data_IF_071956500801
#
_entry.id   IF_071956500801
#
_cell.length_a   1.000
_cell.length_b   1.000
_cell.length_c   1.000
_cell.angle_alpha   90.00
_cell.angle_beta   90.00
_cell.angle_gamma   90.00
#
_symmetry.space_group_name_H-M   'P 1'
#
loop_
_entity.id
_entity.type
_entity.pdbx_description
1 polymer ?
#
# COMPACT_ATOMS: atom_id res chain seq x y z
N UNK A 1 15.61 4.56 -13.18
CA UNK A 1 16.22 5.09 -14.10
C UNK A 1 15.56 6.67 -14.20
N UNK A 2 16.70 7.90 -13.98
CA UNK A 2 16.27 8.31 -13.89
C UNK A 2 15.68 9.69 -14.64
N UNK A 3 14.13 10.93 -14.04
CA UNK A 3 13.43 11.12 -15.02
C UNK A 3 14.05 11.97 -15.76
N UNK A 4 13.21 12.34 -16.73
CA UNK A 4 13.74 12.87 -17.97
C UNK A 4 12.71 14.50 -17.75
N UNK A 5 13.61 15.19 -17.14
CA UNK A 5 12.83 16.60 -17.58
C UNK A 5 12.40 16.89 -18.81
N UNK A 6 10.96 17.88 -19.23
CA UNK A 6 10.21 18.11 -20.32
C UNK A 6 9.69 19.43 -20.56
N UNK A 7 10.18 20.59 -21.40
CA UNK A 7 9.38 21.96 -21.53
C UNK A 7 8.03 21.85 -21.00
N UNK A 8 7.14 21.06 -21.39
CA UNK A 8 5.40 20.79 -21.26
C UNK A 8 5.55 19.74 -20.81
N UNK A 9 4.08 19.64 -20.51
CA UNK A 9 3.01 18.38 -20.20
C UNK A 9 1.73 18.60 -20.45
N UNK A 10 1.05 17.22 -20.86
CA UNK A 10 -0.90 17.59 -21.02
C UNK A 10 -0.97 17.87 -19.80
N UNK A 11 -0.50 17.62 -18.96
CA UNK A 11 -1.54 18.09 -17.06
C UNK A 11 -1.31 19.44 -17.41
N UNK A 12 -0.61 20.44 -18.11
CA UNK A 12 -0.71 22.10 -17.79
C UNK A 12 -1.45 22.69 -19.09
N UNK A 13 -2.65 21.49 -19.70
CA UNK A 13 -3.68 22.59 -20.38
C UNK A 13 -4.17 23.55 -20.20
N UNK A 14 -5.15 23.02 -18.70
CA UNK A 14 -5.37 24.36 -18.12
C UNK A 14 -4.51 24.55 -16.65
N UNK A 15 -4.33 26.32 -16.10
CA UNK A 15 -3.73 26.12 -14.79
C UNK A 15 -4.59 27.15 -14.23
N UNK A 16 -4.79 27.19 -12.90
CA UNK A 16 -5.33 27.80 -11.79
C UNK A 16 -4.50 28.19 -10.79
N UNK A 17 -4.36 29.33 -10.93
CA UNK A 17 -3.96 30.12 -9.95
C UNK A 17 -4.56 31.29 -9.12
N UNK A 18 -3.66 31.06 -7.73
CA UNK A 18 -4.49 32.02 -6.97
C UNK A 18 -5.77 32.12 -6.35
N UNK A 19 -6.57 33.42 -6.70
CA UNK A 19 -8.02 33.27 -7.09
C UNK A 19 -8.68 32.30 -7.58
N UNK A 20 -8.24 31.92 -8.66
CA UNK A 20 -8.82 30.89 -9.21
C UNK A 20 -8.88 29.67 -9.17
N UNK A 21 -8.04 29.46 -7.92
CA UNK A 21 -7.77 27.98 -7.09
C UNK A 21 -9.31 27.41 -6.67
N UNK A 22 -10.18 26.47 -6.85
CA UNK A 22 -11.15 26.24 -5.74
C UNK A 22 -11.56 24.73 -5.82
N UNK A 23 -10.63 24.15 -5.08
CA UNK A 23 -11.06 22.73 -4.51
C UNK A 23 -12.65 22.27 -4.81
N UNK A 24 -13.03 22.76 -4.12
CA UNK A 24 -14.96 22.63 -4.23
C UNK A 24 -15.05 22.52 -5.73
N UNK A 25 -14.78 23.19 -6.51
CA UNK A 25 -15.20 22.96 -7.85
C UNK A 25 -14.67 21.16 -8.67
N UNK A 26 -13.78 20.50 -7.91
CA UNK A 26 -13.29 18.75 -8.39
C UNK A 26 -14.28 17.98 -7.72
N UNK A 27 -14.61 16.92 -8.05
CA UNK A 27 -15.91 16.25 -7.64
C UNK A 27 -15.62 15.77 -6.30
N UNK A 28 -16.47 16.09 -5.72
CA UNK A 28 -16.51 16.21 -4.24
C UNK A 28 -17.05 14.58 -3.30
N UNK A 29 -16.24 13.66 -3.86
CA UNK A 29 -16.79 12.04 -3.47
C UNK A 29 -16.54 11.85 -2.08
N UNK A 30 -17.21 10.85 -1.72
CA UNK A 30 -17.96 10.53 -0.26
C UNK A 30 -17.78 9.44 -0.55
N UNK A 31 -17.51 8.29 0.33
CA UNK A 31 -17.08 6.96 -0.04
C UNK A 31 -17.92 6.61 0.67
N UNK A 32 -17.79 6.36 1.88
CA UNK A 32 -18.67 6.30 3.08
C UNK A 32 -19.56 7.08 3.70
N UNK A 33 -21.24 7.04 3.80
CA UNK A 33 -22.03 7.61 4.59
C UNK A 33 -21.92 8.41 6.09
N UNK A 34 -20.45 7.56 6.82
CA UNK A 34 -20.44 8.50 7.75
C UNK A 34 -19.18 9.63 7.78
N UNK A 35 -18.22 9.11 6.48
CA UNK A 35 -17.33 10.43 6.03
C UNK A 35 -17.31 11.50 6.99
N UNK A 36 -16.49 12.41 7.31
CA UNK A 36 -16.13 13.49 7.66
C UNK A 36 -16.93 14.65 6.55
N UNK A 37 -16.26 14.27 5.33
CA UNK A 37 -16.31 15.66 4.46
C UNK A 37 -16.13 14.74 2.89
N UNK A 38 -15.71 15.51 1.56
CA UNK A 38 -15.61 14.93 0.33
C UNK A 38 -13.78 14.84 0.54
N UNK A 39 -13.21 13.56 0.12
CA UNK A 39 -12.17 13.44 -0.30
C UNK A 39 -11.13 12.76 -1.55
N UNK A 40 -9.96 13.32 -1.90
CA UNK A 40 -9.00 12.90 -2.70
C UNK A 40 -8.70 11.59 -2.14
N UNK A 41 -8.80 10.35 -2.50
CA UNK A 41 -8.09 9.55 -2.29
C UNK A 41 -7.06 8.28 -2.64
N UNK A 42 -7.33 8.47 -4.24
CA UNK A 42 -6.36 8.22 -4.99
C UNK A 42 -4.88 9.50 -5.00
N UNK A 43 -4.64 10.71 -3.92
CA UNK A 43 -3.35 11.29 -4.62
C UNK A 43 -2.59 11.46 -4.18
N UNK A 44 -1.66 10.95 -5.57
CA UNK A 44 -0.11 10.63 -5.52
C UNK A 44 0.95 11.88 -4.62
N UNK A 45 1.44 12.49 -3.67
CA UNK A 45 2.39 13.36 -3.37
C UNK A 45 3.49 13.05 -3.98
N UNK A 46 4.01 14.20 -3.85
CA UNK A 46 5.48 14.52 -4.31
C UNK A 46 6.17 15.30 -3.54
N UNK A 47 7.11 15.19 -3.00
CA UNK A 47 7.98 16.12 -1.72
C UNK A 47 9.68 15.63 -2.42
N UNK A 48 10.12 16.81 -1.66
CA UNK A 48 11.64 16.91 -1.75
C UNK A 48 11.75 16.81 -0.09
N UNK A 49 13.03 16.22 0.07
CA UNK A 49 13.32 15.72 1.94
C UNK A 49 14.01 17.74 1.50
N UNK A 50 13.63 17.94 2.79
CA UNK A 50 14.13 19.77 3.23
C UNK A 50 16.01 19.43 3.08
N UNK A 51 16.85 18.73 3.36
CA UNK A 51 18.09 18.44 3.92
C UNK A 51 18.61 18.00 2.53
N UNK A 52 17.58 16.65 1.54
CA UNK A 52 18.73 16.11 0.73
C UNK A 52 18.37 16.61 -0.64
N UNK A 53 17.09 16.95 -0.70
CA UNK A 53 16.59 16.82 -1.81
C UNK A 53 15.86 15.73 -2.64
N UNK A 54 15.73 14.92 -2.26
CA UNK A 54 15.39 13.66 -2.93
C UNK A 54 14.04 13.79 -3.01
N UNK A 55 13.34 13.27 -3.71
CA UNK A 55 12.53 12.95 -3.83
C UNK A 55 11.68 11.79 -2.76
N UNK A 56 10.68 11.66 -1.83
CA UNK A 56 9.16 10.87 -1.84
C UNK A 56 8.17 10.77 -2.59
N UNK A 57 7.87 9.84 -3.09
CA UNK A 57 6.25 9.82 -3.57
C UNK A 57 5.50 8.90 -2.94
N UNK A 58 4.26 9.16 -2.97
CA UNK A 58 3.56 8.18 -1.62
C UNK A 58 1.86 8.55 -1.69
N UNK A 59 0.89 7.93 -1.77
CA UNK A 59 -0.53 7.88 -1.68
C UNK A 59 -0.42 8.88 -0.34
N UNK A 60 -1.61 9.48 -0.64
CA UNK A 60 -2.60 10.39 0.52
C UNK A 60 -3.92 10.40 0.19
N UNK A 61 -4.22 10.88 1.55
CA UNK A 61 -5.64 11.32 1.17
C UNK A 61 -5.76 12.88 1.71
N UNK A 62 -6.68 13.01 1.09
CA UNK A 62 -6.98 14.81 1.24
C UNK A 62 -8.17 14.81 1.49
N UNK A 63 -8.58 15.64 2.71
CA UNK A 63 -10.20 15.40 3.04
C UNK A 63 -10.75 17.35 2.24
N UNK A 64 -10.89 17.47 1.29
CA UNK A 64 -11.55 19.32 1.14
C UNK A 64 -11.99 19.90 2.23
N UNK A 65 -11.65 21.12 2.50
CA UNK A 65 -11.77 21.67 3.92
C UNK A 65 -12.39 22.73 3.53
N UNK A 66 -11.81 23.33 2.50
CA UNK A 66 -11.90 24.49 1.84
C UNK A 66 -11.94 25.04 0.17
N UNK A 67 -11.94 26.39 0.13
CA UNK A 67 -12.02 26.75 -1.60
C UNK A 67 -10.34 26.24 -1.84
N UNK A 68 -8.85 26.24 -0.98
CA UNK A 68 -7.90 26.42 -1.04
C UNK A 68 -6.81 25.25 0.00
N UNK A 69 -7.81 24.60 0.73
CA UNK A 69 -7.24 23.78 2.11
C UNK A 69 -7.93 22.83 1.76
N UNK A 70 -6.92 21.91 2.47
CA UNK A 70 -7.60 20.35 2.43
C UNK A 70 -6.71 19.75 4.13
N UNK A 71 -7.20 18.40 4.44
CA UNK A 71 -5.88 18.12 5.51
C UNK A 71 -5.36 16.80 4.58
N UNK A 72 -4.28 16.45 5.21
CA UNK A 72 -3.75 15.23 4.92
C UNK A 72 -3.62 14.45 6.34
N UNK A 73 -3.49 13.07 5.99
CA UNK A 73 -2.82 12.20 6.95
C UNK A 73 -1.63 12.04 7.09
N UNK A 74 -0.58 12.26 7.61
CA UNK A 74 0.75 11.60 7.46
C UNK A 74 0.73 10.64 8.71
N UNK A 75 1.10 9.74 7.74
CA UNK A 75 1.67 8.37 8.70
C UNK A 75 3.16 8.39 9.38
N UNK A 76 2.54 8.25 10.79
CA UNK A 76 3.82 7.94 11.44
C UNK A 76 5.39 7.64 10.64
N UNK A 77 6.17 8.04 10.96
CA UNK A 77 7.54 7.31 10.43
C UNK A 77 7.72 6.69 9.17
N UNK A 78 6.80 7.88 8.27
CA UNK A 78 7.62 7.27 6.68
C UNK A 78 7.61 8.67 6.53
N UNK A 79 8.37 8.40 5.53
CA UNK A 79 9.24 9.52 4.87
C UNK A 79 8.78 11.22 4.73
N UNK A 80 7.17 10.93 4.23
CA UNK A 80 6.98 12.45 4.01
C UNK A 80 7.06 12.82 5.27
N UNK A 81 6.26 12.07 6.48
CA UNK A 81 6.28 12.82 7.84
C UNK A 81 7.24 13.26 8.41
N UNK A 82 9.02 11.97 8.09
CA UNK A 82 10.20 12.80 8.80
C UNK A 82 10.07 13.74 7.83
N UNK A 83 10.02 14.31 6.38
CA UNK A 83 10.05 15.70 5.99
C UNK A 83 9.43 16.78 6.46
N UNK A 84 8.21 16.50 6.93
CA UNK A 84 7.02 17.05 7.31
C UNK A 84 7.79 17.77 8.60
N UNK A 85 8.55 16.86 9.61
CA UNK A 85 8.92 17.12 11.04
C UNK A 85 10.37 18.12 10.34
N UNK A 86 10.89 18.02 9.65
CA UNK A 86 12.29 18.52 8.87
C UNK A 86 11.91 19.83 8.53
N UNK A 87 11.01 20.13 7.81
CA UNK A 87 10.28 21.69 7.53
C UNK A 87 9.93 22.38 8.92
N UNK A 88 8.87 21.76 9.49
CA UNK A 88 8.25 22.14 10.82
C UNK A 88 9.55 22.96 11.61
N UNK A 89 10.00 22.04 12.23
CA UNK A 89 11.66 22.12 12.76
C UNK A 89 12.16 23.14 12.38
N UNK A 90 12.31 24.05 10.92
CA UNK A 90 12.54 25.03 10.49
C UNK A 90 11.46 26.42 10.60
N UNK A 91 10.23 26.15 11.12
CA UNK A 91 9.39 27.03 10.85
C UNK A 91 8.68 27.25 9.38
N UNK A 92 9.33 26.29 8.26
CA UNK A 92 8.67 26.53 7.27
C UNK A 92 7.89 25.35 6.54
N UNK A 93 7.11 25.74 5.86
CA UNK A 93 6.23 24.80 5.09
C UNK A 93 6.82 23.99 4.01
N UNK A 94 6.28 22.53 3.69
CA UNK A 94 7.11 21.42 2.98
C UNK A 94 6.20 21.65 1.93
N UNK A 95 7.02 22.25 0.87
CA UNK A 95 6.16 21.49 -0.75
C UNK A 95 6.18 20.38 -1.22
N UNK A 96 4.61 20.28 -1.36
CA UNK A 96 4.11 19.16 -1.83
C UNK A 96 2.95 19.34 -3.22
N UNK A 97 3.88 18.83 -4.40
CA UNK A 97 2.40 18.00 -5.43
C UNK A 97 1.74 17.36 -5.40
N UNK A 98 0.49 16.99 -5.62
CA UNK A 98 -0.29 16.00 -5.57
C UNK A 98 -0.82 15.43 -7.31
N UNK A 99 -0.15 14.50 -7.72
CA UNK A 99 -0.88 13.90 -8.78
C UNK A 99 -2.07 12.70 -8.71
N UNK A 100 -2.89 13.23 -9.98
CA UNK A 100 -4.02 12.13 -9.98
C UNK A 100 -4.29 12.38 -11.22
N UNK A 101 -5.00 10.48 -11.14
CA UNK A 101 -4.54 10.05 -12.76
C UNK A 101 -3.35 10.18 -13.56
N UNK A 102 -2.68 9.09 -12.88
CA UNK A 102 -1.43 8.92 -13.69
C UNK A 102 -0.94 7.53 -14.12
N UNK A 103 -0.05 7.31 -14.68
CA UNK A 103 0.33 5.58 -15.58
C UNK A 103 0.78 4.55 -14.44
N UNK A 104 -0.26 3.31 -14.66
CA UNK A 104 -0.25 2.53 -13.53
C UNK A 104 1.61 1.95 -12.88
N UNK A 105 1.96 2.57 -13.54
CA UNK A 105 3.72 1.80 -13.35
C UNK A 105 4.18 3.44 -11.91
N UNK A 106 3.34 4.43 -12.34
CA UNK A 106 4.03 5.89 -11.01
C UNK A 106 3.10 5.31 -10.17
N UNK A 107 1.50 4.94 -10.44
CA UNK A 107 0.89 4.35 -8.51
C UNK A 107 1.82 3.51 -8.58
N UNK A 108 2.10 2.42 -9.17
CA UNK A 108 2.87 1.05 -8.47
C UNK A 108 4.43 1.49 -8.05
N UNK A 109 4.32 2.74 -8.55
CA UNK A 109 6.44 3.05 -7.96
C UNK A 109 5.73 4.04 -6.10
N UNK A 110 4.97 5.04 -6.77
CA UNK A 110 4.73 5.50 -5.58
C UNK A 110 4.29 4.45 -3.84
N UNK A 111 4.51 3.26 -4.61
CA UNK A 111 4.03 2.18 -3.26
C UNK A 111 5.68 1.39 -2.96
N UNK A 112 6.76 2.04 -3.88
CA UNK A 112 7.64 0.80 -3.02
C UNK A 112 8.19 1.69 -1.57
N UNK A 113 8.47 0.42 -1.35
CA UNK A 113 8.93 -0.06 -0.21
C UNK A 113 10.91 -0.01 -0.22
N UNK A 114 11.35 1.22 0.68
CA UNK A 114 12.72 1.79 -0.09
C UNK A 114 13.31 2.43 1.24
N UNK A 115 14.46 2.53 1.28
CA UNK A 115 15.05 3.38 1.85
C UNK A 115 14.95 4.70 1.88
N UNK A 116 14.99 5.65 3.11
CA UNK A 116 14.85 7.03 2.51
C UNK A 116 15.52 7.86 1.64
N UNK A 117 16.75 7.21 1.53
CA UNK A 117 17.91 7.90 0.45
C UNK A 117 17.54 7.16 -1.10
N UNK A 118 16.56 6.86 -0.80
CA UNK A 118 16.36 6.18 -2.76
C UNK A 118 14.78 6.84 -3.39
N UNK A 119 15.34 7.40 -4.25
CA UNK A 119 14.54 8.03 -5.28
C UNK A 119 13.07 7.57 -5.84
N UNK A 120 11.81 7.64 -5.74
CA UNK A 120 10.53 6.90 -6.04
C UNK A 120 10.76 7.18 -7.44
N UNK A 121 10.90 8.30 -8.15
CA UNK A 121 10.94 8.51 -9.09
C UNK A 121 11.65 7.54 -10.09
N UNK A 122 13.09 7.46 -10.06
CA UNK A 122 13.80 6.68 -10.35
C UNK A 122 13.68 5.16 -10.13
N UNK A 123 12.49 4.51 -9.58
CA UNK A 123 12.18 3.36 -9.18
C UNK A 123 10.97 3.36 -10.40
N UNK A 124 10.09 4.22 -10.59
CA UNK A 124 9.50 4.68 -11.53
C UNK A 124 9.83 4.39 -12.84
N UNK A 125 10.91 5.04 -12.98
CA UNK A 125 11.29 4.80 -14.18
C UNK A 125 12.38 3.36 -14.56
N UNK A 126 12.50 2.33 -13.71
CA UNK A 126 12.52 1.48 -13.65
C UNK A 126 11.45 0.50 -13.85
N UNK A 127 10.43 0.67 -13.59
CA UNK A 127 8.68 0.23 -13.82
C UNK A 127 8.74 0.21 -15.22
N UNK A 128 8.92 1.40 -15.50
CA UNK A 128 8.29 1.90 -16.89
C UNK A 128 9.63 1.06 -18.42
N UNK A 129 10.78 0.86 -17.96
CA UNK A 129 11.70 0.64 -18.86
C UNK A 129 12.48 1.38 -19.16
N UNK A 130 12.31 3.11 -19.10
CA UNK A 130 12.55 4.39 -19.66
C UNK A 130 12.50 5.36 -18.70
N UNK A 131 12.89 6.34 -18.69
CA UNK A 131 12.82 7.57 -17.82
C UNK A 131 11.69 8.06 -18.15
N UNK A 132 10.87 8.40 -16.65
CA UNK A 132 9.59 9.27 -16.83
C UNK A 132 9.51 10.42 -17.17
N UNK A 133 8.90 10.88 -17.84
CA UNK A 133 8.59 12.54 -18.31
C UNK A 133 8.29 13.28 -16.93
N UNK A 134 8.76 14.51 -16.44
CA UNK A 134 8.23 15.25 -15.84
C UNK A 134 8.44 16.55 -16.00
N UNK A 135 7.86 17.60 -15.28
CA UNK A 135 7.14 18.88 -15.41
C UNK A 135 7.25 19.66 -14.52
N UNK A 136 8.13 20.91 -14.70
CA UNK A 136 8.30 21.76 -13.25
C UNK A 136 6.62 22.02 -13.02
N UNK A 137 6.62 22.58 -11.42
CA UNK A 137 5.38 22.83 -11.36
C UNK A 137 5.38 24.37 -11.37
N UNK A 138 4.31 24.96 -11.39
CA UNK A 138 3.89 26.29 -11.53
C UNK A 138 4.28 27.35 -10.58
N UNK A 139 4.24 27.00 -9.63
CA UNK A 139 4.20 27.73 -7.98
C UNK A 139 5.52 27.35 -6.59
N UNK A 140 5.71 26.03 -6.82
CA UNK A 140 6.68 25.16 -5.68
C UNK A 140 7.54 24.69 -7.01
N UNK A 141 8.37 24.22 -6.17
CA UNK A 141 10.11 23.22 -6.65
C UNK A 141 9.96 22.36 -6.66
N UNK A 142 9.38 21.56 -7.51
CA UNK A 142 8.76 20.35 -7.79
C UNK A 142 8.85 20.02 -9.15
N UNK A 143 9.02 18.45 -9.56
CA UNK A 143 8.96 17.86 -10.84
C UNK A 143 7.82 17.12 -10.56
N UNK A 144 7.03 17.08 -11.16
CA UNK A 144 6.16 15.77 -11.55
C UNK A 144 5.48 15.42 -12.72
N UNK A 145 4.82 14.31 -12.75
CA UNK A 145 4.55 13.73 -13.74
C UNK A 145 4.03 14.33 -15.15
N UNK A 146 4.71 14.92 -16.41
CA UNK A 146 4.09 15.65 -17.18
C UNK A 146 3.13 15.07 -17.83
N UNK A 147 2.55 13.84 -17.87
CA UNK A 147 1.47 12.91 -18.52
C UNK A 147 0.42 12.76 -17.38
N UNK A 148 0.37 13.68 -16.33
CA UNK A 148 -1.00 13.10 -15.15
C UNK A 148 -2.34 14.27 -15.90
N UNK A 149 -2.97 13.63 -15.10
CA UNK A 149 -4.59 14.38 -15.52
C UNK A 149 -4.66 15.24 -14.76
N UNK A 150 -4.00 15.82 -13.65
CA UNK A 150 -4.20 16.56 -12.83
C UNK A 150 -2.84 16.57 -11.77
N UNK A 151 -2.48 18.09 -11.38
CA UNK A 151 -1.40 18.35 -10.64
C UNK A 151 -1.85 18.83 -9.31
N UNK A 152 -2.12 19.50 -8.14
CA UNK A 152 -2.43 20.22 -7.58
C UNK A 152 -1.24 20.46 -6.24
N UNK A 153 -0.66 21.42 -6.47
CA UNK A 153 0.63 22.31 -5.90
C UNK A 153 0.11 23.05 -4.75
N UNK A 154 0.99 22.24 -3.71
CA UNK A 154 0.55 22.96 -2.44
C UNK A 154 1.78 22.84 -1.42
N UNK A 155 1.48 23.27 -0.35
CA UNK A 155 2.18 23.74 0.74
C UNK A 155 1.25 22.82 2.11
N UNK A 156 2.44 21.82 3.00
CA UNK A 156 1.95 20.93 4.33
C UNK A 156 2.00 22.51 5.40
N UNK A 157 1.50 23.14 5.57
CA UNK A 157 1.85 24.24 6.73
C UNK A 157 2.22 23.84 8.70
N UNK A 158 3.36 24.56 8.64
CA UNK A 158 3.97 23.99 9.88
C UNK A 158 3.19 24.63 10.99
N UNK A 159 2.37 23.55 11.64
CA UNK A 159 1.19 23.58 13.10
C UNK A 159 0.36 23.88 12.92
N UNK A 160 -0.15 24.12 12.04
CA UNK A 160 -1.53 24.44 11.90
C UNK A 160 -2.36 23.02 11.77
N UNK A 161 -3.69 22.48 12.38
CA UNK A 161 -4.29 21.48 11.85
C UNK A 161 -5.26 21.70 12.01
N UNK A 162 -6.75 20.69 11.52
CA UNK A 162 -7.73 20.76 11.15
C UNK A 162 -8.40 19.33 11.68
N UNK A 163 -9.92 19.62 11.99
CA UNK A 163 -10.18 18.27 12.21
C UNK A 163 -11.01 17.17 10.91
N UNK A 164 -9.91 16.12 10.86
CA UNK A 164 -10.33 15.03 9.86
C UNK A 164 -10.94 14.15 10.32
N UNK A 165 -12.13 13.78 9.06
CA UNK A 165 -12.54 12.47 9.34
C UNK A 165 -14.01 12.65 10.55
N UNK A 166 -14.84 11.69 10.58
CA UNK A 166 -14.23 10.12 10.44
C UNK A 166 -14.37 9.49 8.99
N UNK A 167 -13.75 8.80 8.61
CA UNK A 167 -13.04 8.23 7.30
C UNK A 167 -13.08 6.94 7.71
N UNK A 168 -14.03 6.03 6.27
CA UNK A 168 -13.49 4.85 6.16
C UNK A 168 -12.00 4.14 5.84
N UNK A 169 -11.72 3.14 6.47
CA UNK A 169 -10.40 2.76 6.22
C UNK A 169 -10.02 1.13 6.20
N UNK A 170 -8.99 0.63 5.40
CA UNK A 170 -9.27 -0.46 4.80
C UNK A 170 -9.51 -2.06 5.53
N UNK A 171 -9.68 -1.50 6.60
CA UNK A 171 -9.86 -2.75 7.73
C UNK A 171 -11.60 -2.49 7.77
N UNK A 172 -12.21 -1.90 7.06
CA UNK A 172 -13.69 -2.38 6.88
C UNK A 172 -14.52 -1.42 8.12
N UNK A 173 -13.51 -0.99 8.63
CA UNK A 173 -14.42 0.00 9.67
C UNK A 173 -13.97 1.43 9.48
N UNK A 174 -15.06 2.73 10.16
CA UNK A 174 -14.78 4.13 10.16
C UNK A 174 -14.15 4.07 11.55
N UNK A 175 -12.90 5.09 11.09
CA UNK A 175 -12.55 5.85 12.88
C UNK A 175 -12.89 7.10 12.64
N UNK A 176 -12.58 7.41 13.82
CA UNK A 176 -13.63 8.46 14.27
C UNK A 176 -12.35 9.76 13.77
N UNK A 177 -12.69 11.23 14.04
CA UNK A 177 -12.11 12.45 13.77
C UNK A 177 -10.72 12.51 14.58
N UNK A 178 -9.78 12.90 13.97
CA UNK A 178 -8.45 13.32 14.32
C UNK A 178 -8.07 14.70 14.00
N UNK A 179 -7.19 15.35 14.71
CA UNK A 179 -6.23 16.58 14.42
C UNK A 179 -5.50 15.86 12.88
N UNK A 180 -5.49 16.49 12.08
CA UNK A 180 -4.31 16.15 10.90
C UNK A 180 -4.12 17.75 10.06
N UNK A 181 -2.58 17.72 9.61
CA UNK A 181 -2.03 18.64 9.19
C UNK A 181 -2.59 19.43 7.79
N UNK A 182 -2.69 20.85 7.90
CA UNK A 182 -3.16 21.79 6.78
C UNK A 182 -2.47 21.89 5.73
N UNK A 183 -2.82 21.54 4.91
CA UNK A 183 -2.59 21.84 3.18
C UNK A 183 -3.17 22.77 2.25
N UNK A 184 -1.93 24.04 1.78
CA UNK A 184 -2.72 25.34 1.38
C UNK A 184 -2.46 24.78 -0.08
N UNK A 185 -3.09 24.44 -0.82
CA UNK A 185 -3.27 24.50 -2.49
C UNK A 185 -2.78 26.19 -2.61
N UNK A 186 -1.59 25.82 -3.94
CA UNK A 186 -0.97 27.60 -4.41
C UNK A 186 -1.59 27.31 -6.36
N UNK A 187 -2.32 26.15 -6.36
CA UNK A 187 -2.42 25.85 -7.66
C UNK A 187 -3.09 24.52 -8.42
N UNK A 188 -3.92 24.84 -9.29
CA UNK A 188 -4.36 23.34 -9.98
C UNK A 188 -4.32 23.45 -11.70
N UNK A 189 -3.45 22.37 -11.33
CA UNK A 189 -2.89 22.42 -13.07
C UNK A 189 -3.92 20.68 -13.97
N UNK A 190 -4.48 21.16 -15.14
CA UNK A 190 -4.82 19.34 -15.69
C UNK A 190 -4.92 20.03 -17.52
N UNK A 191 -5.20 18.40 -17.49
CA UNK A 191 -5.46 18.24 -18.87
C UNK A 191 -6.83 18.78 -19.33
N UNK A 192 -7.14 19.10 -20.10
CA UNK A 192 -8.19 20.37 -20.71
C UNK A 192 -9.50 19.53 -20.39
N UNK A 193 -9.70 18.22 -20.24
CA UNK A 193 -10.64 16.95 -20.56
C UNK A 193 -9.96 15.99 -19.57
N UNK A 194 -9.71 16.39 -18.25
CA UNK A 194 -9.03 15.41 -17.33
C UNK A 194 -9.84 14.60 -16.50
N UNK A 195 -9.26 13.22 -16.53
CA UNK A 195 -9.90 12.34 -15.62
C UNK A 195 -9.61 12.54 -14.15
N UNK A 196 -10.73 12.88 -13.15
CA UNK A 196 -10.61 12.69 -12.19
C UNK A 196 -10.67 11.09 -11.50
N UNK A 197 -9.71 10.57 -11.54
CA UNK A 197 -9.12 9.80 -10.58
C UNK A 197 -8.76 9.48 -8.83
N UNK A 198 -10.04 8.23 -8.64
CA UNK A 198 -9.90 7.87 -6.96
C UNK A 198 -10.13 7.04 -6.77
N UNK A 199 -9.76 6.27 -5.79
CA UNK A 199 -9.88 4.86 -4.65
C UNK A 199 -10.85 4.41 -3.71
N UNK A 200 -11.69 3.43 -4.05
CA UNK A 200 -12.53 3.19 -2.92
C UNK A 200 -11.87 2.20 -1.85
N UNK A 201 -11.75 3.22 -0.60
CA UNK A 201 -10.65 2.79 0.88
C UNK A 201 -11.41 1.19 0.87
N UNK A 202 -10.55 -0.12 1.23
CA UNK A 202 -10.61 -1.21 1.20
C UNK A 202 -11.72 -2.13 0.53
N UNK A 203 -11.85 -1.49 -0.84
CA UNK A 203 -12.39 -2.26 -1.58
C UNK A 203 -11.09 -2.80 -2.77
N UNK A 204 -11.17 -3.51 -3.88
CA UNK A 204 -10.67 -4.42 -4.56
C UNK A 204 -9.56 -3.42 -5.11
N UNK A 205 -9.92 -2.41 -5.91
CA UNK A 205 -8.78 -1.08 -5.90
C UNK A 205 -7.78 -1.17 -5.49
N UNK A 206 -8.12 -0.51 -3.54
CA UNK A 206 -7.28 -0.12 -2.78
C UNK A 206 -6.09 -1.27 -2.38
N UNK A 207 -6.81 -2.46 -2.56
CA UNK A 207 -6.23 -3.83 -1.99
C UNK A 207 -4.89 -4.56 -3.00
N UNK A 208 -5.61 -4.45 -4.06
CA UNK A 208 -4.39 -4.67 -4.83
C UNK A 208 -3.59 -4.03 -5.55
N UNK A 209 -3.63 -3.12 -5.33
CA UNK A 209 -2.58 -1.73 -5.73
C UNK A 209 -1.73 -1.54 -4.56
N UNK A 210 -1.89 -1.71 -3.21
CA UNK A 210 -1.12 -1.81 -2.10
C UNK A 210 -0.27 -3.19 -2.07
N UNK A 211 -1.09 -4.38 -2.26
CA UNK A 211 -0.54 -5.38 -1.91
C UNK A 211 0.58 -6.42 -2.29
N UNK A 212 0.61 -5.72 -4.03
CA UNK A 212 1.88 -6.31 -4.87
C UNK A 212 2.74 -5.83 -4.64
N UNK A 213 3.58 -4.29 -4.01
CA UNK A 213 4.56 -3.90 -3.60
C UNK A 213 5.09 -4.64 -2.17
N UNK A 214 3.80 -4.92 -1.46
CA UNK A 214 4.08 -5.30 0.32
C UNK A 214 4.52 -6.72 -0.14
N UNK A 215 4.02 -7.60 -1.11
CA UNK A 215 3.88 -8.97 -1.26
C UNK A 215 5.81 -9.05 -2.00
N UNK A 216 5.99 -8.15 -3.01
CA UNK A 216 7.17 -8.04 -3.19
C UNK A 216 8.55 -7.75 -2.48
N UNK A 217 8.20 -7.06 -1.35
CA UNK A 217 9.25 -6.59 -0.20
C UNK A 217 9.02 -8.20 0.77
N UNK A 218 8.26 -8.30 0.91
CA UNK A 218 7.98 -9.64 1.76
C UNK A 218 8.61 -10.62 1.19
N UNK A 219 8.67 -11.24 0.29
CA UNK A 219 9.07 -12.72 -0.38
C UNK A 219 10.77 -11.98 -0.51
N UNK A 220 10.99 -10.96 -1.04
CA UNK A 220 12.79 -10.80 -0.72
C UNK A 220 13.33 -11.00 0.76
N UNK A 221 11.92 -10.25 1.80
CA UNK A 221 12.53 -10.27 3.31
C UNK A 221 12.92 -11.34 3.79
N UNK A 222 11.89 -12.35 3.55
CA UNK A 222 11.79 -13.59 4.02
C UNK A 222 12.64 -14.57 3.36
N UNK A 223 13.00 -14.49 1.41
CA UNK A 223 13.65 -15.04 1.43
C UNK A 223 15.15 -15.48 1.56
N UNK A 224 15.27 -13.77 2.26
CA UNK A 224 17.12 -13.40 2.67
C UNK A 224 17.75 -14.35 3.81
N UNK A 225 16.07 -15.09 4.88
CA UNK A 225 16.36 -16.00 5.82
C UNK A 225 15.82 -17.51 5.64
N UNK A 226 14.93 -17.67 4.24
CA UNK A 226 14.55 -18.86 4.46
C UNK A 226 14.62 -18.71 2.77
N UNK A 227 15.74 -19.47 2.06
CA UNK A 227 16.00 -19.05 0.61
C UNK A 227 14.92 -20.12 -0.04
N UNK A 228 14.19 -21.40 0.73
CA UNK A 228 12.95 -22.22 -0.46
C UNK A 228 11.53 -21.97 -0.02
N UNK A 229 11.50 -20.09 0.43
CA UNK A 229 10.01 -19.64 0.36
C UNK A 229 9.83 -19.69 -1.35
N UNK A 230 8.97 -19.97 -1.63
CA UNK A 230 8.33 -20.10 -3.30
C UNK A 230 7.30 -18.42 -3.23
N UNK A 231 6.38 -18.56 -2.28
CA UNK A 231 5.87 -17.30 -2.79
C UNK A 231 4.99 -16.81 -1.36
N UNK A 232 4.97 -15.45 -1.23
CA UNK A 232 3.62 -14.83 -0.34
C UNK A 232 2.66 -14.14 -1.03
N UNK A 233 2.15 -14.29 -0.50
CA UNK A 233 0.53 -13.59 -0.20
C UNK A 233 -0.13 -12.65 0.69
N UNK A 234 -0.88 -11.49 0.60
CA UNK A 234 -1.82 -10.86 1.53
C UNK A 234 -2.81 -10.88 1.10
N UNK A 235 -3.61 -11.47 1.19
CA UNK A 235 -4.80 -11.69 1.10
C UNK A 235 -6.00 -11.01 1.99
N UNK A 236 -6.01 -10.59 2.67
CA UNK A 236 -6.80 -9.66 3.60
C UNK A 236 -6.12 -8.59 4.78
N UNK A 237 -6.45 -7.39 5.29
CA UNK A 237 -5.65 -6.54 6.17
C UNK A 237 -4.97 -7.53 7.67
N UNK A 238 -3.57 -7.30 7.41
CA UNK A 238 -3.02 -7.32 8.34
C UNK A 238 -2.62 -9.37 8.46
N UNK A 239 -2.65 -10.03 7.20
CA UNK A 239 -2.63 -11.25 7.25
C UNK A 239 -1.44 -11.26 5.78
N UNK A 240 -0.36 -12.39 6.48
CA UNK A 240 0.38 -12.93 5.81
C UNK A 240 0.38 -14.56 5.14
N UNK A 241 0.38 -14.62 4.15
CA UNK A 241 0.79 -16.00 3.78
C UNK A 241 1.78 -16.64 3.22
N UNK A 242 3.08 -17.32 3.65
CA UNK A 242 3.97 -17.67 3.21
C UNK A 242 3.95 -19.30 2.70
N UNK A 243 4.54 -19.48 1.41
CA UNK A 243 4.58 -20.51 1.08
C UNK A 243 5.97 -21.08 0.66
N UNK A 244 6.80 -22.61 1.63
CA UNK A 244 8.14 -22.85 1.80
C UNK A 244 7.87 -23.86 0.75
N UNK A 245 9.05 -24.43 0.60
CA UNK A 245 10.01 -25.62 0.39
C UNK A 245 10.49 -26.19 1.47
N UNK A 246 9.67 -26.53 2.76
CA UNK A 246 10.62 -27.19 4.01
C UNK A 246 11.72 -28.03 3.54
N UNK A 247 12.85 -27.45 3.97
CA UNK A 247 13.91 -28.42 4.23
C UNK A 247 14.44 -28.94 5.62
N UNK A 248 14.45 -27.67 6.27
CA UNK A 248 14.72 -28.07 7.84
C UNK A 248 13.67 -27.93 8.70
N UNK A 249 13.46 -28.61 9.65
CA UNK A 249 12.18 -28.37 10.60
C UNK A 249 12.68 -26.97 11.44
N UNK A 250 11.19 -25.87 11.85
CA UNK A 250 11.36 -25.02 12.39
C UNK A 250 11.76 -23.66 11.08
N UNK A 251 12.34 -24.61 9.92
CA UNK A 251 12.45 -23.18 8.97
C UNK A 251 10.46 -22.21 8.95
N UNK A 252 9.69 -22.78 9.31
CA UNK A 252 8.32 -22.12 9.11
C UNK A 252 8.13 -20.96 10.20
N UNK A 253 8.64 -21.44 11.42
CA UNK A 253 8.76 -20.08 12.60
C UNK A 253 9.76 -19.28 12.36
N UNK A 254 10.73 -19.36 11.52
CA UNK A 254 11.85 -18.63 11.34
C UNK A 254 11.38 -17.57 10.16
N UNK A 255 10.56 -17.92 9.07
CA UNK A 255 9.91 -17.15 8.09
C UNK A 255 8.64 -16.55 9.37
N UNK A 256 7.94 -17.06 9.41
CA UNK A 256 6.70 -16.00 10.89
C UNK A 256 7.93 -14.71 11.03
N UNK A 257 8.75 -15.08 11.93
CA UNK A 257 9.35 -13.94 12.34
C UNK A 257 10.21 -13.24 11.48
N UNK A 258 10.48 -13.66 10.59
CA UNK A 258 11.31 -12.51 9.21
C UNK A 258 10.18 -12.03 8.89
N UNK A 259 8.79 -12.11 8.63
CA UNK A 259 7.81 -11.44 8.50
C UNK A 259 7.46 -10.81 9.25
N UNK A 260 7.16 -10.89 10.27
CA UNK A 260 7.12 -9.66 11.55
C UNK A 260 7.85 -8.63 11.98
N UNK A 261 9.25 -9.24 11.58
CA UNK A 261 10.48 -8.14 11.84
C UNK A 261 10.64 -7.20 9.95
N UNK A 262 10.29 -7.87 9.28
CA UNK A 262 9.98 -6.67 7.61
C UNK A 262 8.89 -5.81 7.72
N UNK A 263 7.35 -6.01 8.41
CA UNK A 263 6.19 -5.39 8.13
C UNK A 263 5.65 -4.99 9.86
N UNK A 264 5.59 -4.16 9.49
CA UNK A 264 5.33 -2.92 11.08
C UNK A 264 3.71 -3.76 11.47
N UNK A 265 2.80 -3.69 10.08
CA UNK A 265 1.08 -3.44 10.61
C UNK A 265 0.93 -5.13 10.27
N UNK A 266 1.67 -6.13 10.19
CA UNK A 266 1.06 -7.45 9.68
C UNK A 266 1.00 -8.24 11.00
N UNK A 267 0.04 -8.79 11.59
CA UNK A 267 -0.78 -9.14 12.53
C UNK A 267 -1.20 -10.52 12.50
N UNK A 268 -1.25 -11.18 11.46
CA UNK A 268 -1.25 -13.31 11.43
C UNK A 268 -0.38 -13.36 10.19
N UNK A 269 0.30 -14.56 10.53
CA UNK A 269 1.17 -15.02 9.57
C UNK A 269 0.89 -16.88 9.53
N UNK A 270 0.84 -17.29 8.53
CA UNK A 270 1.04 -18.42 8.27
C UNK A 270 1.31 -19.17 7.32
N UNK A 271 2.56 -19.80 7.69
CA UNK A 271 3.61 -20.98 6.93
C UNK A 271 2.67 -22.05 6.56
N UNK A 272 2.85 -22.25 5.13
CA UNK A 272 2.65 -23.83 4.62
C UNK A 272 3.33 -24.23 3.66
N UNK A 273 3.66 -25.39 3.15
CA UNK A 273 4.15 -26.12 2.24
C UNK A 273 3.87 -25.68 0.74
N UNK A 274 4.53 -25.35 0.10
CA UNK A 274 4.75 -25.30 -1.40
C UNK A 274 3.73 -26.22 -2.52
N UNK A 275 2.86 -27.22 -1.54
CA UNK A 275 1.79 -27.72 -2.34
C UNK A 275 0.12 -27.36 -1.78
N UNK A 276 0.54 -26.28 -1.41
CA UNK A 276 -0.78 -25.61 -0.75
C UNK A 276 -0.66 -24.05 -1.76
N UNK A 277 -1.79 -24.43 -2.03
CA UNK A 277 -2.13 -22.59 -3.03
C UNK A 277 -2.61 -21.90 -1.98
N UNK A 278 -1.59 -20.50 -2.43
CA UNK A 278 -1.93 -19.97 -1.08
C UNK A 278 -2.86 -18.63 -1.40
N UNK A 279 -3.02 -18.57 -2.71
CA UNK A 279 -4.54 -18.21 -3.04
C UNK A 279 -5.75 -18.63 -3.11
N UNK A 280 -5.97 -19.44 -2.90
CA UNK A 280 -7.03 -20.46 -1.84
C UNK A 280 -7.18 -20.53 -0.65
N UNK A 281 -7.85 -19.71 -0.26
CA UNK A 281 -8.50 -19.59 1.10
C UNK A 281 -9.00 -20.86 1.95
N UNK A 282 -9.17 -22.20 1.00
CA UNK A 282 -9.76 -23.21 1.64
C UNK A 282 -8.60 -24.34 1.65
N UNK A 283 -7.78 -24.46 0.89
CA UNK A 283 -6.41 -24.78 1.01
C UNK A 283 -5.55 -24.69 1.83
N UNK A 284 -5.25 -22.92 2.27
CA UNK A 284 -4.90 -22.60 3.23
C UNK A 284 -5.42 -22.82 4.91
N UNK A 285 -6.15 -22.97 4.71
CA UNK A 285 -7.45 -23.52 5.73
C UNK A 285 -7.22 -24.93 6.75
N UNK A 286 -7.58 -25.58 5.26
CA UNK A 286 -7.20 -27.43 5.07
C UNK A 286 -5.64 -27.24 5.74
N UNK A 287 -4.78 -26.64 5.20
CA UNK A 287 -3.14 -26.81 5.99
C UNK A 287 -3.22 -26.46 7.32
N UNK A 288 -3.71 -25.48 7.63
CA UNK A 288 -4.04 -24.90 9.37
C UNK A 288 -4.90 -26.08 10.14
N UNK A 289 -5.70 -26.91 9.73
CA UNK A 289 -6.66 -27.90 10.17
C UNK A 289 -5.45 -29.16 10.71
N UNK A 290 -4.90 -29.58 9.09
CA UNK A 290 -4.44 -31.02 9.22
C UNK A 290 -2.65 -30.75 9.13
N UNK A 291 -2.31 -30.07 9.27
CA UNK A 291 -0.65 -30.19 9.57
C UNK A 291 -0.17 -29.19 10.66
N UNK A 292 -1.30 -28.83 11.48
CA UNK A 292 -0.53 -27.71 12.95
C UNK A 292 -1.22 -28.29 13.95
N UNK A 293 -0.57 -28.40 15.13
CA UNK A 293 -0.73 -28.25 16.40
C UNK A 293 -0.98 -27.35 17.65
N UNK A 294 -1.47 -26.42 17.61
CA UNK A 294 -1.35 -24.97 18.05
C UNK A 294 -0.56 -24.92 19.28
N UNK A 295 -0.28 -26.67 20.24
CA UNK A 295 0.45 -25.82 21.42
C UNK A 295 1.86 -25.88 21.20
N UNK A 296 2.01 -26.42 20.01
CA UNK A 296 3.50 -26.41 19.65
C UNK A 296 3.86 -25.72 18.14
N UNK A 297 2.95 -25.40 16.97
CA UNK A 297 3.36 -24.85 15.84
C UNK A 297 2.71 -23.08 16.30
N UNK A 298 2.40 -22.92 17.05
CA UNK A 298 1.93 -21.33 17.22
C UNK A 298 2.67 -20.73 17.83
N UNK A 299 3.49 -19.47 17.18
CA UNK A 299 3.52 -18.37 17.91
C UNK A 299 3.21 -17.29 17.88
N UNK A 300 3.22 -16.72 19.43
CA UNK A 300 2.34 -15.55 20.02
C UNK A 300 3.69 -14.15 20.55
N UNK A 301 3.34 -13.16 19.53
CA UNK A 301 4.21 -12.15 20.44
C UNK A 301 3.04 -10.62 20.76
N UNK A 302 3.21 -10.61 22.10
CA UNK A 302 2.52 -9.59 22.88
C UNK A 302 3.01 -8.36 22.76
N UNK A 303 2.33 -7.45 22.48
CA UNK A 303 2.69 -5.80 22.66
C UNK A 303 3.97 -5.67 21.87
N UNK A 304 3.44 -6.13 20.76
CA UNK A 304 4.17 -5.60 19.53
C UNK A 304 4.04 -4.39 18.83
N UNK A 305 4.29 -3.73 18.02
CA UNK A 305 3.48 -2.20 17.22
C UNK A 305 3.12 -3.16 16.12
N UNK A 306 1.42 -2.79 16.09
CA UNK A 306 0.80 -2.49 15.05
C UNK A 306 0.22 -1.47 14.22
N UNK A 307 -0.73 -1.74 13.58
CA UNK A 307 -1.70 -0.66 13.23
C UNK A 307 -2.51 0.15 14.35
N UNK A 308 -2.79 1.31 14.72
CA UNK A 308 -4.10 2.09 15.19
C UNK A 308 -5.12 2.10 13.86
N UNK A 309 -5.62 1.43 12.97
CA UNK A 309 -6.15 1.39 12.64
C UNK A 309 -7.47 -0.35 12.97
N UNK A 310 -6.58 -1.23 13.30
CA UNK A 310 -7.18 -2.36 13.84
C UNK A 310 -8.21 -1.75 15.26
N UNK A 311 -9.24 -2.06 15.04
CA UNK A 311 -10.50 -2.23 16.03
C UNK A 311 -10.32 -3.07 17.04
N UNK A 312 -9.69 -4.02 16.86
CA UNK A 312 -9.35 -5.01 18.16
C UNK A 312 -8.80 -4.85 18.97
N UNK A 313 -7.55 -3.46 18.98
CA UNK A 313 -6.65 -3.25 19.67
C UNK A 313 -7.33 -2.20 21.05
N UNK A 314 -6.66 -2.47 22.34
CA UNK A 314 -7.87 -1.55 23.47
C UNK A 314 -6.86 -0.33 23.75
N UNK A 315 -7.18 0.90 23.25
CA UNK A 315 -7.06 1.98 23.10
C UNK A 315 -6.36 2.38 21.73
N UNK A 316 -5.80 3.62 21.87
CA UNK A 316 -4.40 4.07 20.98
C UNK A 316 -3.39 4.02 21.11
N UNK A 317 -2.90 3.07 21.61
CA UNK A 317 -1.68 2.81 22.02
C UNK A 317 -0.86 2.54 20.79
N UNK A 318 -1.64 1.93 19.61
CA UNK A 318 -0.81 1.24 18.63
C UNK A 318 -0.24 0.16 18.59
N UNK A 319 -0.66 -0.79 20.21
CA UNK A 319 0.13 -1.99 20.33
C UNK A 319 -1.24 -3.31 19.89
N UNK A 320 -0.23 -3.90 19.53
CA UNK A 320 -1.12 -5.72 19.32
C UNK A 320 -0.43 -6.67 19.82
N UNK A 321 -0.84 -7.71 19.72
CA UNK A 321 -0.64 -9.19 19.69
C UNK A 321 -0.57 -9.96 18.01
N UNK A 322 0.82 -9.94 17.84
CA UNK A 322 0.89 -10.75 16.74
C UNK A 322 1.03 -12.32 16.62
N UNK A 323 0.68 -12.72 15.85
CA UNK A 323 0.40 -14.48 15.76
C UNK A 323 0.92 -15.30 14.48
N UNK A 324 1.38 -16.26 14.28
CA UNK A 324 1.82 -16.96 13.31
C UNK A 324 1.73 -18.75 13.67
N UNK A 325 1.27 -18.94 12.40
CA UNK A 325 1.21 -20.56 12.77
C UNK A 325 2.33 -21.44 11.63
N UNK A 326 2.82 -22.01 12.21
CA UNK A 326 3.41 -23.16 11.01
C UNK A 326 2.86 -24.63 10.55
N UNK A 327 1.90 -24.15 9.79
CA UNK A 327 0.97 -25.29 8.80
C UNK A 327 1.94 -25.89 7.69
N UNK A 328 3.23 -26.19 7.85
CA UNK A 328 4.09 -26.94 7.09
C UNK A 328 3.70 -28.59 7.88
N UNK A 329 3.82 -29.35 6.75
CA UNK A 329 3.97 -31.11 6.95
C UNK A 329 4.77 -31.19 8.07
N UNK A 330 4.55 -32.21 9.18
CA UNK A 330 5.38 -32.69 9.53
C UNK A 330 6.63 -33.75 9.40
N UNK A 331 6.69 -34.55 8.21
CA UNK A 331 7.41 -35.19 7.27
C UNK A 331 8.43 -34.36 6.67
N UNK A 332 9.28 -34.94 6.66
CA UNK A 332 10.43 -33.93 6.14
C UNK A 332 10.37 -33.99 4.66
N UNK A 333 10.64 -33.16 3.54
CA UNK A 333 10.91 -32.93 2.25
C UNK A 333 11.17 -34.35 1.87
N UNK A 334 12.28 -35.31 2.04
CA UNK A 334 12.44 -36.62 1.77
C UNK A 334 11.13 -37.74 2.04
N UNK A 335 10.48 -37.24 3.18
CA UNK A 335 9.60 -38.28 3.55
C UNK A 335 8.01 -37.63 2.87
N UNK A 336 8.06 -36.48 2.60
CA UNK A 336 6.67 -35.91 1.64
C UNK A 336 6.22 -36.89 1.07
N UNK A 337 5.20 -37.71 1.16
CA UNK A 337 3.76 -38.20 0.86
C UNK A 337 3.21 -37.14 -0.23
N UNK A 338 3.47 -37.17 -1.38
CA UNK A 338 2.24 -36.13 -2.63
C UNK A 338 1.01 -36.59 -1.40
N UNK A 339 0.15 -35.46 -1.74
CA UNK A 339 -1.60 -35.44 -1.55
C UNK A 339 -1.90 -36.19 -2.68
N UNK A 340 -3.24 -37.11 -1.98
CA UNK A 340 -3.75 -37.65 -2.79
C UNK A 340 -4.00 -36.65 -3.87
N UNK A 341 -3.94 -37.51 -5.45
CA UNK A 341 -4.42 -37.30 -6.32
C UNK A 341 -5.61 -37.77 -7.01
N UNK A 342 -6.31 -37.39 -8.17
CA UNK A 342 -7.05 -38.12 -8.79
C UNK A 342 -6.31 -38.68 -10.28
N UNK A 343 -6.47 -40.01 -10.02
CA UNK A 343 -5.73 -40.55 -11.67
C UNK A 343 -5.90 -40.13 -12.55
N UNK A 344 -4.76 -39.31 -13.01
CA UNK A 344 -4.91 -38.47 -14.68
C UNK A 344 -5.60 -39.42 -15.55
N UNK A 345 -5.27 -40.92 -15.75
CA UNK A 345 -6.21 -41.56 -16.71
C UNK A 345 -7.80 -41.18 -16.19
N UNK A 346 -8.07 -41.45 -15.00
CA UNK A 346 -9.74 -41.63 -14.64
C UNK A 346 -10.23 -40.19 -15.03
N UNK A 347 -9.69 -39.11 -14.46
CA UNK A 347 -9.79 -37.88 -14.93
C UNK A 347 -10.20 -37.21 -16.45
N UNK A 348 -9.05 -37.78 -17.21
CA UNK A 348 -9.30 -37.35 -18.78
C UNK A 348 -9.95 -38.30 -19.07
N UNK A 349 -10.58 -39.88 -18.89
CA UNK A 349 -11.52 -40.39 -19.43
C UNK A 349 -13.29 -39.57 -18.72
N UNK A 350 -13.32 -38.55 -18.19
CA UNK A 350 -14.61 -38.38 -17.46
C UNK A 350 -14.84 -37.49 -18.58
N UNK A 351 -16.07 -37.82 -19.52
CA UNK A 351 -16.52 -36.65 -20.22
C UNK A 351 -17.50 -35.86 -19.36
N UNK A 352 -16.76 -34.44 -18.98
CA UNK A 352 -17.86 -33.78 -18.44
C UNK A 352 -18.96 -33.40 -19.23
N UNK A 353 -19.57 -33.47 -20.82
CA UNK A 353 -20.12 -33.10 -21.58
C UNK A 353 -21.46 -33.67 -21.41
N UNK A 354 -21.10 -35.07 -21.44
CA UNK A 354 -21.63 -36.26 -21.34
C UNK A 354 -22.32 -35.78 -20.14
N UNK A 355 -22.03 -36.27 -19.06
CA UNK A 355 -22.39 -36.18 -17.77
C UNK A 355 -22.96 -35.00 -17.25
N UNK A 356 -23.16 -33.29 -17.69
CA UNK A 356 -23.74 -32.83 -17.54
C UNK A 356 -25.47 -32.83 -18.93
N UNK A 357 -25.02 -33.27 -19.62
CA UNK A 357 -25.76 -33.41 -20.92
C UNK A 357 -27.04 -34.30 -20.53
N UNK A 358 -26.74 -35.50 -19.71
CA UNK A 358 -27.71 -36.36 -19.01
C UNK A 358 -27.99 -37.71 -19.69
N UNK A 359 -27.01 -37.35 -20.78
CA UNK A 359 -26.68 -38.61 -21.29
C UNK A 359 -26.28 -40.21 -21.56
#
# INVERSE_FOLDING_TARGET
IAPKEVNNGLCKDVVLKGAAVDMRALPQVVHHGGDGGPYITAAISFAKDPETGIYNCAYNRLMITGKDTTSIHLTLGKHLWEFHKVAQARGEPLQVAFAIGVHPAIALGALSIGSIDEDETAIMGGLFGEAMEVVRCETIDLLVPAQAEMIIEAEILPGDTVNEGPFGEFTGYSLGAREREVVKVKAITHRKDAYFYDMNVGHLDHMLLSTVPMEANLLRAVRSMVPSVTAVRVPSPFTCYVSIEQRLKGQGKNAIMAVFGADLYIKRVVVVDHDVDIYDERQVNWALATRSQPDRDMILIKGARGSDLDPSTSGDDGFTSKWGIDATAKPLLEDFTPRHHFPEDVWDGIDVEALQSGK
#
